data_IF_203652142319
#
_entry.id   IF_203652142319
#
_cell.length_a   1.000
_cell.length_b   1.000
_cell.length_c   1.000
_cell.angle_alpha   90.00
_cell.angle_beta   90.00
_cell.angle_gamma   90.00
#
_symmetry.space_group_name_H-M   'P 1'
#
loop_
_entity.id
_entity.type
_entity.pdbx_description
1 polymer ?
#
# COMPACT_ATOMS: atom_id res chain seq x y z
N UNK A 1 -2.22 7.60 -10.59
CA UNK A 1 -2.48 7.28 -12.11
C UNK A 1 -1.33 8.14 -12.66
N UNK A 2 -1.17 10.04 -12.30
CA UNK A 2 -0.27 10.81 -12.88
C UNK A 2 1.19 10.67 -12.75
N UNK A 3 1.17 10.24 -11.31
CA UNK A 3 2.44 10.10 -10.63
C UNK A 3 3.22 8.86 -11.27
N UNK A 4 2.12 7.61 -11.88
CA UNK A 4 2.44 6.07 -12.10
C UNK A 4 3.25 6.62 -13.70
N UNK A 5 2.30 7.47 -14.41
CA UNK A 5 3.15 8.36 -15.84
C UNK A 5 4.11 9.00 -15.55
N UNK A 6 3.99 9.61 -14.50
CA UNK A 6 5.73 10.09 -14.32
C UNK A 6 6.67 9.56 -14.12
N UNK A 7 6.83 8.28 -13.38
CA UNK A 7 7.84 7.21 -13.16
C UNK A 7 8.03 6.32 -14.36
N UNK A 8 6.93 6.77 -15.86
CA UNK A 8 7.39 6.25 -17.07
C UNK A 8 6.23 4.62 -17.51
N UNK A 9 5.34 4.79 -16.41
CA UNK A 9 4.61 3.63 -16.82
C UNK A 9 3.20 4.21 -17.79
N UNK A 10 3.46 4.44 -18.91
CA UNK A 10 2.88 4.78 -19.91
C UNK A 10 1.47 4.75 -20.54
N UNK A 11 1.35 3.22 -20.09
CA UNK A 11 -0.03 2.20 -20.13
C UNK A 11 -1.25 2.78 -18.78
N UNK A 12 -0.65 3.85 -17.60
CA UNK A 12 -1.43 3.91 -16.71
C UNK A 12 -2.67 4.83 -17.09
N UNK A 13 -3.48 4.21 -16.46
CA UNK A 13 -4.82 5.01 -16.21
C UNK A 13 -6.00 4.34 -15.26
N UNK A 14 -6.93 5.21 -15.12
CA UNK A 14 -7.97 5.17 -14.17
C UNK A 14 -9.19 5.11 -15.06
N UNK A 15 -10.46 4.21 -14.15
CA UNK A 15 -11.34 3.52 -15.05
C UNK A 15 -12.70 4.75 -14.45
N UNK A 16 -14.21 4.59 -14.95
CA UNK A 16 -15.09 5.47 -14.19
C UNK A 16 -15.47 4.97 -12.97
N UNK A 17 -14.59 3.96 -12.27
CA UNK A 17 -14.83 3.60 -10.81
C UNK A 17 -13.67 3.90 -9.88
N UNK A 18 -12.96 4.50 -10.57
CA UNK A 18 -11.75 4.97 -9.98
C UNK A 18 -10.73 3.99 -9.78
N UNK A 19 -10.44 2.66 -10.35
CA UNK A 19 -9.50 1.63 -9.98
C UNK A 19 -8.37 2.59 -11.35
N UNK A 20 -7.68 2.53 -10.61
CA UNK A 20 -6.21 2.95 -11.46
C UNK A 20 -5.46 1.14 -12.02
N UNK A 21 -4.92 1.63 -13.04
CA UNK A 21 -4.26 0.44 -13.32
C UNK A 21 -3.09 0.53 -14.68
N UNK A 22 -1.94 0.11 -14.19
CA UNK A 22 -0.96 -0.04 -15.00
C UNK A 22 -0.13 -1.16 -14.85
N UNK A 23 1.02 -1.31 -16.05
CA UNK A 23 1.78 -2.24 -16.20
C UNK A 23 3.55 -1.92 -16.63
N UNK A 24 4.38 -2.91 -16.01
CA UNK A 24 5.53 -2.77 -16.03
C UNK A 24 6.04 -3.94 -17.38
N UNK A 25 6.37 -3.63 -18.52
CA UNK A 25 6.71 -4.65 -19.73
C UNK A 25 7.39 -5.72 -18.79
N UNK A 26 7.99 -7.02 -19.57
CA UNK A 26 8.91 -7.70 -19.06
C UNK A 26 10.19 -7.40 -20.20
N UNK A 27 10.94 -7.23 -19.00
CA UNK A 27 12.96 -7.20 -19.28
C UNK A 27 13.27 -8.80 -20.33
N UNK A 28 14.42 -8.12 -21.34
CA UNK A 28 14.45 -8.53 -22.55
C UNK A 28 15.00 -10.04 -21.43
N UNK A 29 14.14 -11.48 -22.25
CA UNK A 29 14.54 -12.88 -21.89
C UNK A 29 13.64 -13.25 -20.79
N UNK A 30 12.24 -12.57 -20.38
CA UNK A 30 11.76 -12.97 -19.34
C UNK A 30 10.39 -12.68 -19.46
N UNK A 31 9.58 -12.57 -21.28
CA UNK A 31 8.62 -12.49 -21.78
C UNK A 31 7.51 -13.53 -21.54
N UNK A 32 8.15 -15.17 -21.57
CA UNK A 32 7.65 -16.04 -20.85
C UNK A 32 7.27 -16.22 -19.25
N UNK A 33 7.50 -15.26 -18.85
CA UNK A 33 7.59 -15.45 -17.09
C UNK A 33 6.13 -14.79 -17.09
N UNK A 34 5.48 -15.82 -16.18
CA UNK A 34 4.18 -15.15 -15.87
C UNK A 34 4.30 -13.94 -15.18
N UNK A 35 2.82 -13.06 -15.20
CA UNK A 35 2.68 -11.79 -14.98
C UNK A 35 1.94 -11.41 -13.81
N UNK A 36 3.06 -10.91 -12.63
CA UNK A 36 2.77 -10.76 -11.69
C UNK A 36 1.99 -9.63 -11.27
N UNK A 37 0.72 -9.69 -10.53
CA UNK A 37 -0.07 -8.62 -10.68
C UNK A 37 0.42 -8.34 -8.69
N UNK A 38 0.20 -7.07 -8.44
CA UNK A 38 0.07 -6.47 -7.27
C UNK A 38 -0.56 -5.26 -6.86
N UNK A 39 -1.73 -5.45 -6.05
CA UNK A 39 -2.52 -4.70 -5.55
C UNK A 39 -2.85 -4.12 -3.92
N UNK A 40 -3.15 -2.36 -4.49
CA UNK A 40 -3.34 -1.91 -3.07
C UNK A 40 -4.57 -1.36 -2.81
N UNK A 41 -5.61 -0.99 -1.60
CA UNK A 41 -6.38 -0.10 -1.83
C UNK A 41 -5.79 1.48 -1.40
N UNK A 42 -6.77 2.36 -2.22
CA UNK A 42 -6.96 4.22 -2.25
C UNK A 42 -6.96 4.52 -0.89
N UNK A 43 -8.41 4.18 -0.79
CA UNK A 43 -9.42 4.61 0.44
C UNK A 43 -8.92 4.64 1.88
N UNK A 44 -9.51 4.89 2.90
CA UNK A 44 -8.90 4.71 4.43
C UNK A 44 -10.55 4.72 4.80
N UNK A 45 -10.61 3.98 6.21
CA UNK A 45 -11.67 3.69 6.84
C UNK A 45 -12.81 5.14 7.35
N UNK A 46 -13.67 5.13 6.95
CA UNK A 46 -15.02 6.19 7.20
C UNK A 46 -15.33 6.89 8.50
N UNK A 47 -14.46 6.02 9.56
CA UNK A 47 -14.85 6.17 10.54
C UNK A 47 -14.20 7.57 11.34
N UNK A 48 -13.33 7.99 10.82
CA UNK A 48 -12.73 9.25 11.28
C UNK A 48 -12.08 9.70 9.90
N UNK A 49 -11.68 11.09 9.96
CA UNK A 49 -11.20 11.96 8.69
C UNK A 49 -9.89 11.68 8.85
N UNK A 50 -9.55 10.97 7.55
CA UNK A 50 -7.95 10.99 7.02
C UNK A 50 -7.80 12.67 5.54
N UNK A 51 -8.59 13.62 6.07
CA UNK A 51 -8.22 15.18 5.70
C UNK A 51 -6.68 15.74 6.38
N UNK A 52 -6.03 16.02 5.52
CA UNK A 52 -5.03 16.92 6.53
C UNK A 52 -3.91 16.09 7.03
N UNK A 53 -3.80 14.74 6.42
CA UNK A 53 -3.02 14.13 7.67
C UNK A 53 -1.62 14.80 8.68
N UNK A 54 -1.26 14.92 9.40
CA UNK A 54 0.36 15.05 9.76
C UNK A 54 0.73 14.07 10.73
N UNK A 55 1.99 13.86 9.89
CA UNK A 55 2.78 12.15 10.34
C UNK A 55 3.73 12.95 11.13
N UNK A 56 3.97 11.68 12.28
CA UNK A 56 4.72 12.53 13.26
C UNK A 56 6.00 11.54 13.37
N UNK A 57 6.95 11.54 13.66
CA UNK A 57 8.01 10.89 13.31
C UNK A 57 8.76 10.47 14.58
N UNK A 58 8.48 9.19 15.52
CA UNK A 58 9.11 9.10 16.74
C UNK A 58 10.41 8.20 16.31
N UNK A 59 11.65 9.06 15.92
CA UNK A 59 13.18 8.19 15.73
C UNK A 59 13.28 7.48 17.21
N UNK A 60 13.64 6.43 17.06
CA UNK A 60 14.58 5.14 18.19
C UNK A 60 13.43 5.42 19.25
N UNK A 61 12.47 5.13 18.79
CA UNK A 61 10.92 5.18 19.66
C UNK A 61 11.34 4.22 20.84
N UNK A 62 11.00 4.23 21.87
CA UNK A 62 11.58 3.95 23.42
C UNK A 62 10.46 2.80 23.50
N UNK A 63 9.91 2.33 22.85
CA UNK A 63 8.50 1.19 23.49
C UNK A 63 7.83 1.64 24.46
N UNK A 64 7.33 2.86 24.79
CA UNK A 64 6.73 3.42 25.82
C UNK A 64 5.34 3.98 25.39
N UNK A 65 4.44 4.66 26.00
CA UNK A 65 3.28 5.08 25.32
C UNK A 65 3.36 6.52 25.17
N UNK A 66 2.44 6.49 23.78
CA UNK A 66 2.34 7.54 22.73
C UNK A 66 1.38 8.53 23.31
N UNK A 67 1.68 9.38 23.19
CA UNK A 67 0.84 10.89 23.30
C UNK A 67 0.86 11.75 21.88
N UNK A 68 -0.44 11.81 21.30
CA UNK A 68 -0.58 12.43 19.95
C UNK A 68 -1.16 13.64 20.25
N UNK A 69 -0.33 14.96 19.96
CA UNK A 69 -0.53 15.78 20.27
C UNK A 69 -1.74 17.04 20.16
N UNK A 70 -1.97 16.54 19.08
CA UNK A 70 -3.48 17.57 18.30
C UNK A 70 -4.74 17.17 19.66
N UNK A 71 -5.01 15.82 20.20
CA UNK A 71 -5.87 15.65 20.64
C UNK A 71 -5.52 15.37 22.69
N UNK A 72 -4.27 14.98 22.68
CA UNK A 72 -4.04 14.58 24.26
C UNK A 72 -4.48 12.88 23.97
N UNK A 73 -4.84 12.30 23.34
CA UNK A 73 -4.93 10.77 23.44
C UNK A 73 -3.40 10.45 23.39
N UNK A 74 -3.71 9.26 24.52
CA UNK A 74 -2.51 8.30 24.58
C UNK A 74 -2.39 7.04 23.89
N UNK A 75 -1.69 6.56 23.19
CA UNK A 75 -1.53 4.90 22.76
C UNK A 75 -0.61 4.42 23.42
N UNK A 76 -1.46 3.82 24.69
CA UNK A 76 -0.60 2.86 25.73
C UNK A 76 -0.72 1.47 25.65
N UNK A 77 0.92 0.97 25.97
CA UNK A 77 1.19 0.04 25.68
C UNK A 77 0.90 -0.83 26.69
N UNK A 78 -0.21 -0.75 27.42
CA UNK A 78 -1.55 -1.66 28.32
C UNK A 78 -2.27 -2.24 27.29
N UNK A 79 -3.08 -0.78 26.22
CA UNK A 79 -4.12 -1.60 25.25
C UNK A 79 -3.18 -2.39 24.29
N UNK A 80 -2.21 -1.57 24.01
CA UNK A 80 -1.55 -1.88 22.10
C UNK A 80 0.02 -2.38 22.66
N UNK A 81 0.01 -3.49 22.94
CA UNK A 81 1.15 -4.48 23.37
C UNK A 81 2.24 -4.59 22.57
N UNK A 82 1.34 -4.56 21.33
CA UNK A 82 2.58 -4.20 20.33
C UNK A 82 3.32 -3.09 19.99
N UNK A 83 3.11 -2.30 20.66
CA UNK A 83 4.38 -0.99 20.77
C UNK A 83 5.14 -1.12 21.50
N UNK A 84 5.53 -2.17 21.99
CA UNK A 84 6.83 -2.47 23.48
C UNK A 84 7.51 -3.47 22.13
N UNK A 85 7.23 -3.57 21.87
CA UNK A 85 8.33 -4.59 20.45
C UNK A 85 8.69 -3.65 19.35
N UNK A 86 8.09 -2.31 18.71
CA UNK A 86 8.76 -1.56 17.85
C UNK A 86 9.88 -0.62 18.50
N UNK A 87 10.21 -1.12 19.52
CA UNK A 87 11.62 -0.26 20.69
C UNK A 87 12.86 -0.55 19.73
N UNK A 88 13.27 1.01 19.40
CA UNK A 88 14.43 1.04 18.64
C UNK A 88 14.24 1.65 17.37
N UNK A 89 12.57 0.78 16.54
CA UNK A 89 12.69 1.41 15.70
C UNK A 89 12.04 2.87 15.29
N UNK A 90 11.56 3.49 14.13
CA UNK A 90 10.93 4.61 13.59
C UNK A 90 9.61 4.11 13.75
N UNK A 91 8.78 4.50 14.73
CA UNK A 91 7.25 4.84 14.78
C UNK A 91 6.69 5.96 13.90
N UNK A 92 5.59 5.71 13.33
CA UNK A 92 4.83 6.97 12.69
C UNK A 92 3.61 6.74 13.14
N UNK A 93 2.92 8.18 13.50
CA UNK A 93 1.83 8.14 13.91
C UNK A 93 0.95 9.86 13.31
N UNK A 94 0.01 10.13 13.56
CA UNK A 94 -0.26 11.62 13.56
C UNK A 94 -0.80 12.19 14.47
N UNK A 95 -1.27 13.29 14.65
CA UNK A 95 -1.21 14.29 15.88
C UNK A 95 -2.55 14.02 16.45
N UNK A 96 -3.23 13.10 16.23
CA UNK A 96 -4.54 12.23 16.77
C UNK A 96 -6.05 13.30 16.47
N UNK A 97 -5.79 13.94 15.27
CA UNK A 97 -7.01 14.51 14.98
C UNK A 97 -7.13 14.14 13.45
N UNK A 98 -6.76 12.55 12.99
CA UNK A 98 -7.13 12.18 12.00
C UNK A 98 -6.57 10.72 11.96
N UNK A 99 -7.08 10.03 10.98
CA UNK A 99 -6.36 8.91 10.68
C UNK A 99 -4.52 8.79 10.41
N UNK A 100 -3.84 7.55 10.12
CA UNK A 100 -2.64 7.87 9.84
C UNK A 100 -3.03 7.81 7.66
N UNK A 101 -3.68 6.31 7.79
CA UNK A 101 -3.78 6.13 6.35
C UNK A 101 -2.87 5.22 5.65
N UNK A 102 -1.89 4.41 6.90
CA UNK A 102 -0.95 3.41 6.75
C UNK A 102 -1.69 2.48 5.86
N UNK A 103 -3.05 2.04 6.57
CA UNK A 103 -3.52 0.86 5.84
C UNK A 103 -4.41 1.66 4.77
N UNK A 104 -4.28 1.65 3.63
CA UNK A 104 -3.00 0.99 2.90
C UNK A 104 -2.24 1.86 1.81
N UNK A 105 -2.33 2.89 2.36
CA UNK A 105 -1.19 3.78 1.21
C UNK A 105 0.18 3.18 1.39
N UNK A 106 0.72 2.46 2.27
CA UNK A 106 2.05 1.87 2.76
C UNK A 106 2.18 0.87 1.41
N UNK A 107 1.15 0.36 1.07
CA UNK A 107 1.21 -0.25 -0.11
C UNK A 107 1.25 -0.24 -1.31
N UNK A 108 1.16 1.34 -1.20
CA UNK A 108 0.63 2.15 -2.93
C UNK A 108 2.15 2.40 -2.81
N UNK A 109 2.74 2.87 -1.49
CA UNK A 109 3.93 3.32 -1.63
C UNK A 109 4.76 2.64 -2.08
N UNK A 110 4.90 1.10 -1.42
CA UNK A 110 5.86 0.11 -1.42
C UNK A 110 5.78 -0.19 -3.08
N UNK A 111 4.25 -0.69 -3.56
CA UNK A 111 4.22 -0.79 -5.28
C UNK A 111 5.14 0.49 -6.05
N UNK A 112 4.71 1.67 -6.06
CA UNK A 112 5.06 2.93 -6.64
C UNK A 112 6.53 2.77 -6.25
N UNK A 113 7.05 2.77 -5.04
CA UNK A 113 8.38 2.85 -5.06
C UNK A 113 9.40 1.39 -5.60
N UNK A 114 8.78 0.10 -6.15
CA UNK A 114 9.63 -1.17 -6.74
C UNK A 114 9.19 -0.74 -8.06
N UNK A 115 8.33 0.10 -8.50
CA UNK A 115 7.91 0.59 -10.03
C UNK A 115 8.88 1.45 -10.15
N UNK A 116 9.47 2.22 -9.49
CA UNK A 116 10.57 3.57 -9.85
C UNK A 116 11.94 2.54 -9.94
N UNK A 117 12.16 1.67 -8.98
CA UNK A 117 13.65 1.13 -8.28
C UNK A 117 13.56 0.49 -10.48
N UNK A 118 12.26 -0.73 -10.46
CA UNK A 118 13.03 -1.54 -11.71
C UNK A 118 12.81 -0.61 -12.75
N UNK A 119 12.67 0.52 -13.46
CA UNK A 119 12.30 1.58 -14.00
C UNK A 119 13.98 2.00 -14.37
N UNK A 120 14.36 2.75 -13.30
CA UNK A 120 15.61 3.11 -12.89
C UNK A 120 16.69 1.98 -13.25
N UNK A 121 16.34 0.43 -13.09
CA UNK A 121 18.05 -0.67 -13.08
C UNK A 121 17.24 -1.12 -14.16
N UNK A 122 17.50 -1.60 -15.04
CA UNK A 122 16.92 -2.30 -16.14
C UNK A 122 17.70 -3.25 -16.07
N UNK A 123 18.75 -3.20 -15.26
CA UNK A 123 19.34 -4.78 -15.38
C UNK A 123 18.71 -5.63 -14.20
N UNK A 124 18.17 -5.54 -13.34
CA UNK A 124 17.23 -5.81 -12.56
C UNK A 124 16.13 -7.30 -13.26
N UNK A 125 16.41 -7.79 -13.49
CA UNK A 125 15.38 -9.14 -14.32
C UNK A 125 14.56 -8.84 -13.73
N UNK A 126 12.86 -9.09 -14.60
CA UNK A 126 11.64 -9.15 -14.08
C UNK A 126 10.68 -9.51 -15.24
N UNK A 127 9.71 -10.41 -14.95
CA UNK A 127 8.73 -10.90 -16.46
C UNK A 127 7.52 -9.51 -16.38
N UNK A 128 6.51 -9.79 -17.03
CA UNK A 128 5.30 -8.23 -17.02
C UNK A 128 4.97 -7.93 -15.27
N UNK A 129 4.77 -6.77 -15.20
CA UNK A 129 4.35 -6.42 -13.69
C UNK A 129 2.99 -5.79 -14.07
N UNK A 130 1.83 -6.32 -13.74
CA UNK A 130 0.63 -5.92 -13.29
C UNK A 130 0.42 -4.40 -12.04
N UNK A 131 0.15 -4.14 -12.41
CA UNK A 131 -0.29 -2.62 -11.11
C UNK A 131 -1.75 -2.34 -11.12
N UNK A 132 -2.76 -2.75 -9.77
CA UNK A 132 -3.96 -2.11 -9.59
C UNK A 132 -3.93 -1.39 -8.27
N UNK A 133 -4.70 -0.37 -8.90
CA UNK A 133 -4.85 0.67 -7.54
C UNK A 133 -6.60 0.74 -7.13
N UNK A 134 -7.32 0.19 -5.67
CA UNK A 134 -8.38 -0.02 -5.99
C UNK A 134 -9.11 1.05 -4.78
N UNK A 135 -10.50 1.44 -5.10
CA UNK A 135 -11.10 2.45 -3.96
C UNK A 135 -12.10 1.21 -3.40
N UNK A 136 -12.56 2.02 -2.19
CA UNK A 136 -13.89 1.49 -1.74
C UNK A 136 -13.25 -0.16 -0.61
N UNK A 137 -11.85 -0.45 -0.60
CA UNK A 137 -12.01 -1.66 0.38
C UNK A 137 -12.27 -1.85 1.79
N UNK A 138 -12.40 -0.40 2.48
CA UNK A 138 -12.44 -0.17 3.54
C UNK A 138 -14.52 -0.35 4.17
N UNK A 139 -14.63 -0.39 3.38
CA UNK A 139 -16.38 -0.36 3.24
C UNK A 139 -17.05 -1.87 2.28
N UNK A 140 -16.07 -3.10 2.04
CA UNK A 140 -16.15 -4.27 1.45
C UNK A 140 -16.60 -4.27 0.11
N UNK A 141 -16.61 -2.91 -0.44
CA UNK A 141 -16.58 -3.08 -1.49
C UNK A 141 -15.70 -2.54 -3.20
N UNK A 142 -14.39 -3.00 -2.56
CA UNK A 142 -12.89 -3.01 -3.18
C UNK A 142 -12.86 -3.74 -4.45
N UNK A 143 -13.07 -5.07 -4.73
CA UNK A 143 -13.57 -6.04 -5.92
C UNK A 143 -14.40 -5.85 -6.65
N UNK A 144 -15.47 -5.26 -6.42
CA UNK A 144 -16.82 -5.01 -6.87
C UNK A 144 -16.56 -4.58 -8.37
N UNK A 145 -16.12 -3.57 -8.67
CA UNK A 145 -16.08 -3.00 -10.17
C UNK A 145 -14.32 -3.74 -10.98
N UNK A 146 -13.62 -4.02 -9.93
CA UNK A 146 -11.88 -4.50 -10.35
C UNK A 146 -12.52 -5.24 -12.09
N UNK A 147 -11.61 -4.79 -12.69
CA UNK A 147 -11.38 -5.78 -14.40
C UNK A 147 -10.38 -6.46 -14.18
N UNK A 148 -10.61 -7.75 -13.74
CA UNK A 148 -9.81 -8.49 -13.86
C UNK A 148 -9.06 -9.06 -15.54
N UNK A 149 -9.93 -8.82 -16.22
CA UNK A 149 -9.55 -9.04 -17.48
C UNK A 149 -8.57 -7.97 -17.97
N UNK A 150 -8.98 -7.32 -17.42
CA UNK A 150 -7.99 -5.88 -17.82
C UNK A 150 -6.76 -5.70 -17.11
N UNK A 151 -6.85 -5.88 -15.77
CA UNK A 151 -5.89 -6.18 -14.91
C UNK A 151 -4.81 -7.60 -16.02
N UNK A 152 -5.34 -8.39 -15.88
CA UNK A 152 -4.55 -9.54 -16.92
C UNK A 152 -3.20 -9.71 -16.27
N UNK A 153 -3.27 -10.30 -15.01
CA UNK A 153 -1.81 -11.22 -14.25
C UNK A 153 -2.58 -12.55 -14.37
N UNK A 154 -1.44 -13.90 -14.36
CA UNK A 154 -1.87 -14.54 -14.24
C UNK A 154 -1.73 -14.95 -12.41
N UNK A 155 -0.83 -14.48 -11.48
CA UNK A 155 -1.48 -14.22 -9.87
C UNK A 155 -1.46 -12.95 -9.81
N UNK A 156 -1.85 -12.67 -8.29
CA UNK A 156 -1.68 -11.17 -7.94
C UNK A 156 -1.54 -11.52 -6.26
N UNK A 157 -0.70 -10.29 -6.07
CA UNK A 157 -0.90 -10.20 -4.46
C UNK A 157 -1.62 -9.34 -4.08
N UNK A 158 -2.10 -8.97 -3.15
CA UNK A 158 -2.71 -7.74 -2.13
C UNK A 158 -1.55 -7.36 -1.06
N UNK A 159 -0.78 -6.18 -1.45
CA UNK A 159 -0.14 -5.60 -0.29
C UNK A 159 -0.38 -4.97 0.74
N UNK A 160 -0.99 -5.42 1.49
CA UNK A 160 -1.89 -4.43 2.64
C UNK A 160 -1.54 -5.06 3.83
N UNK A 161 -2.50 -4.20 4.93
CA UNK A 161 -1.85 -4.82 6.04
C UNK A 161 -1.80 -6.34 7.07
N UNK A 162 -0.75 -6.36 8.09
CA UNK A 162 -1.14 -7.77 8.80
C UNK A 162 0.38 -7.56 9.76
N UNK A 163 0.40 -8.66 10.10
CA UNK A 163 1.55 -8.64 10.93
C UNK A 163 2.75 -8.75 10.26
N UNK A 164 3.66 -8.23 10.82
CA UNK A 164 5.47 -8.23 10.22
C UNK A 164 5.91 -9.89 9.73
N UNK A 165 5.77 -10.02 8.31
CA UNK A 165 6.53 -10.98 7.72
C UNK A 165 5.81 -12.29 7.48
N UNK A 166 4.24 -11.78 7.74
CA UNK A 166 3.19 -12.64 6.86
C UNK A 166 3.12 -12.46 5.55
N UNK A 167 2.60 -14.18 5.59
CA UNK A 167 2.38 -13.75 3.98
C UNK A 167 1.04 -14.89 3.66
N UNK A 168 -0.63 -14.89 3.48
CA UNK A 168 -1.52 -14.90 3.45
C UNK A 168 -1.59 -15.60 1.80
N UNK A 169 -2.16 -16.88 1.84
CA UNK A 169 -1.98 -17.65 0.34
C UNK A 169 -3.11 -18.14 0.29
N UNK A 170 -4.54 -18.70 1.43
CA UNK A 170 -5.42 -19.00 1.07
C UNK A 170 -6.56 -18.16 1.31
N UNK A 171 -7.62 -18.27 0.52
CA UNK A 171 -8.92 -17.68 0.68
C UNK A 171 -10.14 -18.24 1.01
N UNK A 172 -10.62 -16.97 2.23
CA UNK A 172 -11.71 -17.48 3.08
C UNK A 172 -12.91 -17.28 2.26
N UNK A 173 -14.24 -17.35 2.17
CA UNK A 173 -15.33 -16.77 2.07
C UNK A 173 -16.21 -17.17 3.08
#
# INVERSE_FOLDING_TARGET
>A
MEELKALGVEDARVDEHCYVYGSLPATPGCEEKPALGLIAHMDTAPDASGENVKPILHENYDGGDVTLPGTGMVMKTSTFPFLKELKGETLITTDGTTLLGADDKAGVAEIMTMAEILLKHPEKKHGKIRIGFTPDEEVGAGADHFDVKLFGADYAYTVDGGALGELEYENFN
#
